data_IF_207155342225
#
_entry.id   IF_207155342225
#
_cell.length_a   1.000
_cell.length_b   1.000
_cell.length_c   1.000
_cell.angle_alpha   90.00
_cell.angle_beta   90.00
_cell.angle_gamma   90.00
#
_symmetry.space_group_name_H-M   'P 1'
#
loop_
_entity.id
_entity.type
_entity.pdbx_description
1 polymer ?
#
# COMPACT_ATOMS: atom_id res chain seq x y z
N UNK A 1 -8.91 17.16 1.88
CA UNK A 1 -9.28 16.24 1.46
C UNK A 1 -8.21 14.84 1.70
N UNK A 2 -8.91 14.25 2.67
CA UNK A 2 -8.24 12.25 3.23
C UNK A 2 -7.91 11.98 2.49
N UNK A 3 -6.71 11.96 1.67
CA UNK A 3 -6.43 10.76 0.91
C UNK A 3 -6.55 9.15 2.14
N UNK A 4 -7.46 8.85 2.51
CA UNK A 4 -7.51 7.14 2.63
C UNK A 4 -6.53 6.28 1.68
N UNK A 5 -5.65 5.01 1.97
CA UNK A 5 -5.15 4.40 1.47
C UNK A 5 -6.62 3.36 1.44
N UNK A 6 -6.97 2.95 0.22
CA UNK A 6 -8.03 1.99 -0.48
C UNK A 6 -7.15 0.73 -0.58
N UNK A 7 -8.05 -0.42 0.03
CA UNK A 7 -7.61 -2.17 -0.38
C UNK A 7 -7.88 -1.76 -1.65
N UNK A 8 -6.95 -2.22 -2.38
CA UNK A 8 -7.21 -2.59 -4.13
C UNK A 8 -5.96 -3.46 -4.66
N UNK A 9 -6.32 -4.57 -4.97
CA UNK A 9 -5.19 -5.88 -5.59
C UNK A 9 -5.23 -4.93 -7.36
N UNK A 10 -3.81 -4.00 -7.12
CA UNK A 10 -3.24 -3.77 -8.52
C UNK A 10 -2.59 -5.02 -9.26
N UNK A 11 -2.64 -5.43 -10.36
CA UNK A 11 -2.01 -6.46 -11.22
C UNK A 11 -0.53 -5.98 -10.92
N UNK A 12 -0.02 -7.14 -11.63
CA UNK A 12 2.01 -7.11 -11.31
C UNK A 12 2.25 -6.06 -12.16
N UNK A 13 1.75 -6.07 -13.50
CA UNK A 13 1.88 -5.22 -14.49
C UNK A 13 2.11 -3.82 -14.43
N UNK A 14 1.32 -3.59 -13.55
CA UNK A 14 0.95 -2.00 -12.80
C UNK A 14 1.81 -1.90 -11.57
N UNK A 15 2.02 -2.75 -10.66
CA UNK A 15 2.80 -2.76 -9.60
C UNK A 15 4.09 -1.46 -9.80
N UNK A 16 4.55 -0.58 -8.99
CA UNK A 16 5.55 -0.21 -8.93
C UNK A 16 6.92 -1.37 -9.01
N UNK A 17 7.98 -1.37 -9.56
CA UNK A 17 9.38 -1.66 -9.31
C UNK A 17 9.99 -1.16 -8.62
N UNK A 18 9.74 -2.23 -7.79
CA UNK A 18 10.58 -1.87 -6.22
C UNK A 18 11.93 -2.45 -5.81
N UNK A 19 12.96 -2.45 -5.28
CA UNK A 19 14.45 -2.96 -4.65
C UNK A 19 13.80 -3.47 -3.78
N UNK A 20 14.31 -4.77 -3.30
CA UNK A 20 13.86 -5.25 -1.93
C UNK A 20 14.83 -4.43 -0.53
N UNK A 21 15.78 -3.33 -0.90
CA UNK A 21 15.79 -2.32 0.03
C UNK A 21 14.48 -1.64 0.28
N UNK A 22 13.91 -1.07 -0.66
CA UNK A 22 12.75 -0.43 -0.72
C UNK A 22 11.61 -1.29 -0.21
N UNK A 23 11.36 -2.05 -0.50
CA UNK A 23 10.24 -2.86 0.60
C UNK A 23 10.60 -3.41 1.27
N UNK A 24 11.89 -3.20 2.45
CA UNK A 24 12.14 -3.55 3.22
C UNK A 24 11.60 -1.90 4.33
N UNK A 25 11.98 -0.75 3.46
CA UNK A 25 11.47 -0.14 4.32
C UNK A 25 9.78 0.62 4.07
N UNK A 26 9.48 -0.08 3.41
CA UNK A 26 7.59 -0.18 2.84
C UNK A 26 6.90 -1.10 3.72
N UNK A 27 7.40 -2.20 3.65
CA UNK A 27 7.06 -3.66 4.65
C UNK A 27 6.88 -2.90 6.52
N UNK A 28 8.46 -2.44 6.49
CA UNK A 28 8.42 -1.79 8.29
C UNK A 28 7.75 -0.78 8.31
N UNK A 29 7.23 0.21 7.51
CA UNK A 29 6.21 1.08 7.63
C UNK A 29 4.78 0.59 8.06
N UNK A 30 4.74 -0.39 6.73
CA UNK A 30 2.99 -0.81 6.88
C UNK A 30 2.75 -1.93 7.76
N UNK A 31 3.63 -2.63 8.42
CA UNK A 31 3.67 -3.38 9.46
C UNK A 31 3.50 -2.37 11.02
N UNK A 32 4.33 -0.98 10.60
CA UNK A 32 3.72 -0.10 11.94
C UNK A 32 2.44 0.84 12.12
N UNK A 33 2.02 0.84 10.40
CA UNK A 33 1.05 1.77 10.21
C UNK A 33 0.65 1.29 8.64
N UNK A 34 -0.71 0.59 8.90
CA UNK A 34 -0.96 0.31 7.77
C UNK A 34 -1.95 1.60 6.46
N UNK A 35 -2.25 2.88 7.16
CA UNK A 35 -3.27 3.90 6.53
C UNK A 35 -2.55 4.73 6.89
N UNK A 36 -1.49 4.79 6.05
CA UNK A 36 -0.74 6.13 6.35
C UNK A 36 -1.33 7.47 5.87
N UNK A 37 -1.34 8.68 6.44
CA UNK A 37 -1.51 9.67 5.56
C UNK A 37 -0.87 10.17 4.71
N UNK A 38 -1.53 11.44 4.27
CA UNK A 38 -0.65 12.27 3.06
C UNK A 38 0.84 12.56 3.32
N UNK A 39 0.97 12.89 4.65
CA UNK A 39 2.54 13.39 5.37
C UNK A 39 3.17 12.30 5.40
N UNK A 40 2.54 11.19 6.21
CA UNK A 40 3.08 9.96 5.92
C UNK A 40 4.06 8.91 4.51
N UNK A 41 3.05 9.32 3.57
CA UNK A 41 3.39 9.26 2.32
C UNK A 41 4.40 9.77 1.84
N UNK A 42 4.72 10.67 1.77
CA UNK A 42 5.93 11.78 1.70
C UNK A 42 7.16 11.26 2.20
N UNK A 43 6.55 11.06 3.88
CA UNK A 43 8.13 10.24 4.44
C UNK A 43 8.73 9.37 4.12
N UNK A 44 7.69 8.58 3.59
CA UNK A 44 7.99 7.02 3.56
C UNK A 44 8.33 6.83 2.09
N UNK A 45 8.35 7.77 1.35
CA UNK A 45 8.35 8.13 0.15
C UNK A 45 10.22 8.40 -0.26
N UNK A 46 9.86 9.51 0.49
CA UNK A 46 11.48 9.92 0.26
C UNK A 46 12.74 9.16 1.63
N UNK A 47 12.18 8.63 2.11
CA UNK A 47 13.01 7.10 3.05
C UNK A 47 13.06 5.69 2.01
N UNK A 48 12.15 5.66 1.10
CA UNK A 48 11.82 4.46 0.16
C UNK A 48 12.63 5.41 -0.88
N UNK A 49 12.69 6.51 -1.60
CA UNK A 49 13.66 6.69 -2.50
C UNK A 49 12.42 6.31 -3.76
N UNK A 50 11.27 6.63 -3.81
CA UNK A 50 10.25 6.36 -4.27
C UNK A 50 9.32 7.49 -4.68
N UNK A 51 8.58 7.33 -6.00
CA UNK A 51 7.32 8.59 -6.24
C UNK A 51 6.46 8.41 -4.95
N UNK A 52 5.85 8.70 -4.46
CA UNK A 52 4.34 9.07 -3.85
C UNK A 52 3.36 8.21 -4.34
N UNK A 53 3.23 7.97 -5.61
CA UNK A 53 2.47 7.28 -6.08
C UNK A 53 2.61 6.26 -6.65
N UNK A 54 3.98 5.28 -6.45
CA UNK A 54 4.33 4.25 -6.28
C UNK A 54 3.92 3.87 -4.86
N UNK A 55 4.49 4.27 -3.69
CA UNK A 55 4.19 4.19 -2.50
C UNK A 55 2.54 3.42 -2.50
N UNK A 56 2.20 4.68 -2.84
CA UNK A 56 0.40 4.43 -3.08
C UNK A 56 0.09 3.10 -3.56
N UNK A 57 0.54 3.03 -4.89
CA UNK A 57 -0.14 1.27 -5.26
C UNK A 57 0.32 0.30 -4.32
N UNK A 58 1.81 0.61 -4.11
CA UNK A 58 2.15 -0.86 -3.07
C UNK A 58 1.52 -0.83 -2.12
N UNK A 59 1.17 0.01 -1.39
CA UNK A 59 0.20 0.31 -0.28
C UNK A 59 -0.81 -0.13 -0.56
N UNK A 60 -1.69 0.20 -1.35
CA UNK A 60 -3.19 -0.50 -1.83
C UNK A 60 -3.08 -1.85 -1.77
N UNK A 61 -2.26 -2.72 -2.97
CA UNK A 61 -2.23 -3.88 -3.25
C UNK A 61 -1.40 -4.77 -1.63
N UNK A 62 -0.65 -4.33 -0.68
CA UNK A 62 -0.10 -4.59 0.10
C UNK A 62 -1.07 -4.97 1.08
N UNK A 63 -2.14 -3.44 1.54
CA UNK A 63 -2.86 -3.93 2.13
C UNK A 63 -4.48 -4.88 1.90
N UNK A 64 -4.79 -4.83 0.46
CA UNK A 64 -5.64 -5.88 -0.22
C UNK A 64 -5.15 -7.81 0.17
N UNK A 65 -3.72 -7.75 0.05
CA UNK A 65 -3.20 -9.26 -0.07
C UNK A 65 -3.50 -9.47 1.75
N UNK A 66 -3.05 -8.49 2.85
CA UNK A 66 -3.13 -8.77 3.73
C UNK A 66 -4.56 -9.01 4.73
N UNK A 67 -5.46 -8.16 3.66
CA UNK A 67 -6.85 -8.31 4.00
C UNK A 67 -7.69 -9.83 3.64
N UNK A 68 -6.98 -10.36 2.31
CA UNK A 68 -7.55 -11.65 2.13
C UNK A 68 -6.62 -12.47 3.01
N UNK A 69 -5.44 -12.19 3.82
CA UNK A 69 -4.85 -13.20 4.65
C UNK A 69 -5.77 -13.20 5.72
N UNK A 70 -6.68 -12.12 5.97
CA UNK A 70 -7.24 -12.00 6.94
C UNK A 70 -9.03 -12.80 7.04
N UNK A 71 -8.78 -13.42 5.66
CA UNK A 71 -10.61 -13.92 5.26
C UNK A 71 -11.52 -12.72 5.11
N UNK A 72 -10.94 -11.37 4.69
CA UNK A 72 -11.48 -10.17 4.42
C UNK A 72 -11.06 -10.60 2.82
N UNK A 73 -12.55 -9.71 1.85
CA UNK A 73 -11.82 -9.14 0.82
C UNK A 73 -11.19 -7.90 0.13
N UNK A 74 -10.43 -8.38 -0.58
CA UNK A 74 -9.61 -7.66 -1.07
C UNK A 74 -9.30 -6.88 -1.29
N UNK A 75 -10.32 -5.78 -1.98
CA UNK A 75 -10.76 -4.65 -1.95
C UNK A 75 -11.98 -4.69 -1.51
N UNK A 76 -11.54 -3.10 -1.02
CA UNK A 76 -12.32 -2.31 -0.19
C UNK A 76 -14.05 -1.70 -0.58
N UNK A 77 -14.81 -2.46 -0.81
CA UNK A 77 -15.97 -2.43 -2.13
C UNK A 77 -16.62 -3.55 -2.04
N UNK A 78 -16.35 -4.66 -2.01
CA UNK A 78 -17.15 -6.23 -2.43
C UNK A 78 -18.45 -6.33 -1.03
N UNK A 79 -18.93 -5.83 -0.90
CA UNK A 79 -20.08 -6.45 0.33
C UNK A 79 -21.18 -6.61 -0.63
N UNK A 80 -21.25 -7.13 -2.18
CA UNK A 80 -22.62 -7.77 -2.61
C UNK A 80 -22.82 -8.77 -1.51
N UNK A 81 -24.16 -8.87 -0.70
CA UNK A 81 -24.59 -9.67 -0.34
C UNK A 81 -25.22 -11.07 -1.30
#
# INVERSE_FOLDING_TARGET
MSHNIVAHLTPTNLLPRIRAEQENVLEGNFQRNRNPNDLDLTIISAEANLSEDDVKKWYQHRLACWRQQQGLPANSGSVKD
#
